data_IF_251961197417
#
_entry.id   IF_251961197417
#
_cell.length_a   1.000
_cell.length_b   1.000
_cell.length_c   1.000
_cell.angle_alpha   90.00
_cell.angle_beta   90.00
_cell.angle_gamma   90.00
#
_symmetry.space_group_name_H-M   'P 1'
#
loop_
_entity.id
_entity.type
_entity.pdbx_description
1 polymer ?
#
# COMPACT_ATOMS: atom_id res chain seq x y z
N UNK A 1 -8.08 -14.74 -0.10
CA UNK A 1 -9.00 -14.12 0.80
C UNK A 1 -9.73 -12.92 0.18
N UNK A 2 -9.17 -11.74 -0.46
CA UNK A 2 -10.12 -10.84 -1.09
C UNK A 2 -11.36 -11.41 -2.15
N UNK A 3 -10.96 -12.29 -2.91
CA UNK A 3 -11.75 -12.72 -3.75
C UNK A 3 -13.66 -13.63 -3.17
N UNK A 4 -12.54 -14.53 -1.98
CA UNK A 4 -13.57 -15.09 -1.53
C UNK A 4 -14.67 -14.32 -0.51
N UNK A 5 -14.06 -13.81 0.10
CA UNK A 5 -15.18 -12.32 1.03
C UNK A 5 -15.89 -12.07 -0.08
N UNK A 6 -15.33 -11.20 -1.52
CA UNK A 6 -16.03 -10.29 -2.37
C UNK A 6 -16.86 -11.55 -3.12
N UNK A 7 -16.64 -12.41 -2.87
CA UNK A 7 -18.03 -13.62 -3.91
C UNK A 7 -18.98 -13.39 -2.84
N UNK A 8 -19.64 -13.46 -1.79
CA UNK A 8 -20.57 -12.97 -0.61
C UNK A 8 -20.81 -11.97 0.11
N UNK A 9 -20.14 -11.48 -0.09
CA UNK A 9 -20.30 -9.70 0.99
C UNK A 9 -19.76 -8.74 0.41
N UNK A 10 -21.00 -7.40 0.66
CA UNK A 10 -20.68 -6.21 -0.06
C UNK A 10 -19.15 -5.68 1.27
N UNK A 11 -17.92 -5.77 0.52
CA UNK A 11 -17.09 -5.20 1.15
C UNK A 11 -16.82 -3.55 1.05
N UNK A 12 -16.71 -2.84 2.45
CA UNK A 12 -16.68 -1.36 2.09
C UNK A 12 -15.27 -1.35 2.01
N UNK A 13 -14.14 -1.82 2.75
CA UNK A 13 -12.87 -1.56 2.72
C UNK A 13 -11.99 -2.98 2.40
N UNK A 14 -10.98 -3.37 1.35
CA UNK A 14 -9.72 -4.50 1.99
C UNK A 14 -8.64 -3.37 1.96
N UNK A 15 -8.01 -3.65 2.88
CA UNK A 15 -7.05 -3.22 3.47
C UNK A 15 -5.49 -4.22 3.77
N UNK A 16 -4.61 -3.46 3.15
CA UNK A 16 -3.61 -4.29 4.13
C UNK A 16 -2.27 -3.71 4.71
N UNK A 17 -1.75 -4.65 5.35
CA UNK A 17 0.17 -3.47 6.03
C UNK A 17 0.73 -4.85 5.96
N UNK A 18 1.91 -4.71 6.54
CA UNK A 18 2.96 -4.97 6.72
C UNK A 18 3.25 -5.71 8.39
N UNK A 19 3.90 -6.35 9.02
CA UNK A 19 4.18 -6.64 10.38
C UNK A 19 5.01 -5.33 10.81
N UNK A 20 5.87 -5.00 9.94
CA UNK A 20 6.56 -3.68 10.30
C UNK A 20 5.89 -2.49 10.80
N UNK A 21 4.93 -2.27 9.62
CA UNK A 21 4.13 -1.09 9.67
C UNK A 21 3.30 -1.22 11.21
N UNK A 22 2.90 -2.18 11.38
CA UNK A 22 1.73 -2.68 12.60
C UNK A 22 2.68 -2.08 14.08
N UNK A 23 4.13 -2.73 13.89
CA UNK A 23 4.94 -2.82 14.96
C UNK A 23 5.19 -1.46 15.54
N UNK A 24 5.31 -0.70 14.58
CA UNK A 24 5.89 0.98 14.61
C UNK A 24 4.41 1.44 15.14
N UNK A 25 3.38 1.32 14.85
CA UNK A 25 1.52 1.89 15.54
C UNK A 25 1.64 1.42 16.63
N UNK A 26 2.12 0.08 17.07
CA UNK A 26 1.85 -0.48 18.56
C UNK A 26 2.84 0.17 19.09
N UNK A 27 4.07 0.28 18.93
CA UNK A 27 5.38 0.82 19.90
C UNK A 27 5.12 2.35 20.32
N UNK A 28 3.85 2.95 19.56
CA UNK A 28 3.50 4.22 20.63
C UNK A 28 2.80 3.84 21.61
N UNK A 29 2.11 2.60 21.79
CA UNK A 29 1.47 2.23 23.14
C UNK A 29 -0.03 2.79 23.28
N UNK A 30 -0.91 3.18 22.20
CA UNK A 30 -2.16 4.05 22.08
C UNK A 30 -2.99 3.16 21.65
N UNK A 31 -2.42 1.96 21.05
CA UNK A 31 -3.17 1.05 20.52
C UNK A 31 -3.02 -0.48 20.75
N UNK A 32 -4.07 -1.67 21.31
CA UNK A 32 -3.73 -2.13 22.07
C UNK A 32 -3.57 -3.80 20.09
N UNK A 33 -2.44 -4.24 20.66
CA UNK A 33 -2.33 -5.51 19.72
C UNK A 33 -3.34 -6.15 19.44
N UNK A 34 -3.93 -6.62 18.05
CA UNK A 34 -5.07 -7.47 17.86
C UNK A 34 -5.19 -9.26 18.17
N UNK A 35 -3.52 -9.44 18.30
CA UNK A 35 -3.09 -11.08 18.48
C UNK A 35 -2.01 -10.94 19.03
N UNK A 36 -1.48 -12.49 19.77
CA UNK A 36 -0.20 -12.46 19.87
C UNK A 36 0.51 -12.90 18.65
N UNK A 37 0.05 -13.81 17.60
CA UNK A 37 0.51 -14.20 16.46
C UNK A 37 1.32 -13.19 15.46
N UNK A 38 2.59 -13.37 15.39
CA UNK A 38 2.89 -12.09 14.15
C UNK A 38 3.23 -13.20 12.65
N UNK A 39 2.86 -12.19 11.70
CA UNK A 39 2.52 -12.81 10.26
C UNK A 39 3.54 -11.71 9.53
N UNK A 40 3.91 -11.99 8.02
CA UNK A 40 4.49 -10.65 7.00
C UNK A 40 3.50 -9.59 7.12
N UNK A 41 2.10 -10.28 6.97
CA UNK A 41 1.18 -9.28 6.32
C UNK A 41 -0.35 -9.24 7.30
N UNK A 42 -1.20 -8.40 7.62
CA UNK A 42 -2.25 -8.07 7.78
C UNK A 42 -3.24 -8.03 6.87
N UNK A 43 -4.72 -8.16 6.58
CA UNK A 43 -5.87 -8.10 6.07
C UNK A 43 -6.37 -6.95 7.01
N UNK A 44 -7.05 -5.70 6.56
CA UNK A 44 -8.08 -5.59 7.58
C UNK A 44 -9.20 -5.13 6.44
N UNK A 45 -10.36 -5.91 7.39
CA UNK A 45 -11.45 -6.01 6.10
C UNK A 45 -13.06 -5.43 7.09
N UNK A 46 -13.26 -4.57 5.94
CA UNK A 46 -14.81 -3.63 6.21
C UNK A 46 -16.02 -4.62 5.29
N UNK A 47 -17.18 -4.69 6.01
CA UNK A 47 -18.27 -4.90 5.35
C UNK A 47 -19.27 -4.51 6.08
N UNK A 48 -20.32 -3.85 5.14
CA UNK A 48 -21.62 -4.00 6.05
C UNK A 48 -22.70 -5.37 6.51
N UNK A 49 -22.99 -5.17 7.72
CA UNK A 49 -23.61 -6.06 8.35
C UNK A 49 -25.03 -5.74 8.86
N UNK A 50 -25.82 -5.65 8.20
CA UNK A 50 -27.41 -5.48 8.80
C UNK A 50 -28.10 -6.45 9.70
N UNK A 51 -27.77 -7.67 9.84
CA UNK A 51 -28.68 -8.79 10.09
C UNK A 51 -26.94 -9.81 11.14
N UNK A 52 -27.62 -10.61 11.82
CA UNK A 52 -26.48 -11.49 12.38
C UNK A 52 -25.97 -12.88 11.45
N UNK A 53 -26.97 -13.05 10.25
CA UNK A 53 -26.45 -13.64 9.14
C UNK A 53 -25.76 -13.16 8.29
N UNK A 54 -25.36 -11.89 8.53
CA UNK A 54 -23.66 -10.81 7.31
C UNK A 54 -23.26 -11.43 8.45
N UNK A 55 -23.23 -11.44 9.64
CA UNK A 55 -21.75 -12.03 10.63
C UNK A 55 -21.71 -13.58 10.42
N UNK A 56 -22.69 -14.43 10.82
CA UNK A 56 -22.46 -15.55 10.57
C UNK A 56 -21.61 -15.94 8.98
N UNK A 57 -21.97 -15.34 7.86
CA UNK A 57 -21.89 -15.04 6.41
C UNK A 57 -20.25 -14.75 6.37
N UNK A 58 -19.80 -14.08 7.45
CA UNK A 58 -18.03 -13.53 7.40
C UNK A 58 -17.29 -14.53 8.16
N UNK A 59 -17.92 -14.93 9.51
CA UNK A 59 -17.23 -16.01 9.72
C UNK A 59 -17.07 -17.45 9.15
N UNK A 60 -17.90 -17.93 8.51
CA UNK A 60 -17.87 -18.94 7.66
C UNK A 60 -16.43 -18.35 6.20
N UNK A 61 -16.64 -17.63 6.00
CA UNK A 61 -15.74 -16.91 4.81
C UNK A 61 -14.72 -17.10 5.52
N UNK A 62 -14.32 -16.68 6.71
CA UNK A 62 -12.60 -16.76 7.63
C UNK A 62 -12.81 -18.09 7.96
N UNK A 63 -13.58 -18.66 8.67
CA UNK A 63 -13.18 -20.10 8.78
C UNK A 63 -12.61 -20.54 6.93
N UNK A 64 -12.95 -20.59 6.13
CA UNK A 64 -12.80 -21.09 4.97
C UNK A 64 -11.54 -20.77 5.07
N UNK A 65 -10.92 -19.59 4.91
CA UNK A 65 -9.67 -18.86 4.76
C UNK A 65 -8.38 -19.61 5.26
N UNK A 66 -9.25 -20.24 6.89
CA UNK A 66 -7.82 -20.50 7.84
C UNK A 66 -8.00 -22.29 7.32
N UNK A 67 -8.64 -23.15 7.10
CA UNK A 67 -9.25 -24.36 6.38
C UNK A 67 -8.11 -24.35 4.99
N UNK A 68 -7.63 -23.31 4.40
CA UNK A 68 -7.21 -23.45 3.41
C UNK A 68 -5.34 -22.93 3.67
N UNK A 69 -5.52 -22.22 4.58
CA UNK A 69 -4.21 -21.99 4.76
C UNK A 69 -3.78 -20.78 4.54
N UNK A 70 -4.82 -19.88 4.15
CA UNK A 70 -4.44 -18.48 3.79
C UNK A 70 -4.31 -17.70 4.69
N UNK A 71 -4.75 -17.65 6.04
CA UNK A 71 -5.17 -16.94 7.15
C UNK A 71 -4.50 -18.08 8.18
N UNK A 72 -3.63 -17.47 9.31
CA UNK A 72 -3.37 -18.34 10.41
C UNK A 72 -4.12 -17.58 11.55
N UNK A 73 -4.71 -16.45 11.82
CA UNK A 73 -5.37 -15.79 12.79
C UNK A 73 -6.22 -14.66 12.48
N UNK A 74 -7.21 -14.47 13.03
CA UNK A 74 -7.95 -13.44 12.95
C UNK A 74 -8.48 -12.59 13.60
N UNK A 75 -9.43 -11.56 14.34
CA UNK A 75 -10.23 -11.23 15.44
C UNK A 75 -11.06 -10.27 14.67
N UNK A 76 -12.55 -10.18 15.50
CA UNK A 76 -13.63 -9.82 14.43
C UNK A 76 -14.27 -8.42 15.73
N UNK A 77 -14.39 -7.09 15.44
CA UNK A 77 -14.72 -6.07 16.56
C UNK A 77 -16.14 -6.54 16.92
N UNK A 78 -16.13 -6.48 18.28
CA UNK A 78 -17.61 -6.56 19.14
C UNK A 78 -17.99 -5.10 19.48
N UNK A 79 -17.57 -4.24 19.24
CA UNK A 79 -17.89 -2.82 19.32
C UNK A 79 -17.00 -1.96 18.28
N UNK A 80 -17.64 -0.34 18.51
CA UNK A 80 -17.28 0.48 17.73
C UNK A 80 -15.90 0.99 17.81
N UNK A 81 -15.55 0.96 19.31
CA UNK A 81 -14.12 1.03 19.91
C UNK A 81 -12.98 0.08 19.30
N UNK A 82 -13.39 -1.05 19.19
CA UNK A 82 -12.52 -1.92 18.77
C UNK A 82 -12.36 -1.64 17.18
N UNK A 83 -13.52 -1.55 16.29
CA UNK A 83 -13.28 -1.37 14.98
C UNK A 83 -12.62 0.06 14.69
N UNK A 84 -12.52 0.98 15.66
CA UNK A 84 -11.89 2.17 15.45
C UNK A 84 -10.49 1.19 15.59
N UNK A 85 -10.16 0.91 16.89
CA UNK A 85 -8.65 0.33 17.20
C UNK A 85 -8.00 0.10 15.80
N UNK A 86 -8.68 -0.85 15.70
CA UNK A 86 -8.75 -1.57 14.27
C UNK A 86 -7.94 -1.13 13.11
N UNK A 87 -8.98 -0.37 12.91
CA UNK A 87 -8.74 0.87 12.05
C UNK A 87 -7.30 1.73 12.04
N UNK A 88 -6.73 2.14 13.10
CA UNK A 88 -6.19 2.89 14.20
C UNK A 88 -4.81 2.23 13.43
N UNK A 89 -4.63 0.66 13.78
CA UNK A 89 -3.50 -0.15 13.05
C UNK A 89 -3.40 0.43 11.41
N UNK A 90 -3.88 0.75 10.49
CA UNK A 90 -3.70 1.00 9.18
C UNK A 90 -3.87 2.24 8.96
N UNK A 91 -4.37 3.55 9.59
CA UNK A 91 -4.43 4.69 9.01
C UNK A 91 -3.51 5.40 10.31
N UNK A 92 -3.12 4.87 10.80
CA UNK A 92 -2.07 5.90 11.69
C UNK A 92 -0.64 5.63 11.53
N UNK A 93 0.02 4.52 10.32
CA UNK A 93 0.94 3.99 10.05
C UNK A 93 1.74 5.43 9.30
N UNK A 94 1.15 6.27 8.77
CA UNK A 94 1.64 7.10 7.62
C UNK A 94 2.24 8.29 8.23
N UNK A 95 1.11 8.84 9.14
CA UNK A 95 1.73 9.57 10.39
C UNK A 95 2.86 9.06 11.62
N UNK A 96 3.16 7.87 11.92
CA UNK A 96 3.81 6.72 12.75
C UNK A 96 5.22 6.99 11.98
N UNK A 97 5.21 6.78 10.55
CA UNK A 97 6.31 6.76 10.23
C UNK A 97 7.38 7.73 9.45
N UNK A 98 6.36 9.08 9.85
CA UNK A 98 6.86 10.34 9.45
C UNK A 98 8.55 10.89 10.36
N UNK A 99 8.95 9.60 11.39
CA UNK A 99 9.23 10.49 12.36
C UNK A 99 10.98 9.80 11.64
N UNK A 100 10.79 8.87 10.30
CA UNK A 100 11.68 8.13 10.14
C UNK A 100 12.44 9.00 8.49
N UNK A 101 11.39 9.87 8.51
CA UNK A 101 11.77 10.78 6.86
C UNK A 101 11.92 9.69 6.14
N UNK A 102 10.86 9.15 6.19
CA UNK A 102 10.29 8.01 4.54
C UNK A 102 10.27 8.45 2.96
N UNK A 103 10.82 7.52 2.61
CA UNK A 103 10.98 7.69 0.90
C UNK A 103 9.52 6.98 0.34
N UNK A 104 8.72 8.02 -0.02
CA UNK A 104 6.97 7.45 -0.24
C UNK A 104 6.87 7.08 -2.17
N UNK A 105 6.23 5.62 -2.42
CA UNK A 105 6.11 5.74 -3.25
C UNK A 105 4.02 5.24 -3.60
N UNK A 106 3.47 5.84 -4.28
CA UNK A 106 2.07 5.57 -4.24
C UNK A 106 1.79 4.90 -5.53
N UNK A 107 1.86 3.38 -5.68
CA UNK A 107 2.11 2.67 -6.87
C UNK A 107 0.27 1.66 -7.11
N UNK A 108 0.61 1.27 -8.17
CA UNK A 108 -0.42 0.08 -8.27
C UNK A 108 -0.20 -0.74 -9.18
N UNK A 109 -0.93 -2.09 -8.99
CA UNK A 109 -0.54 -3.17 -10.06
C UNK A 109 -2.28 -4.13 -9.93
N UNK A 110 -2.49 -4.49 -10.73
CA UNK A 110 -3.57 -5.42 -10.97
C UNK A 110 -3.57 -6.23 -9.53
N UNK A 111 -4.46 -7.01 -9.00
CA UNK A 111 -4.60 -7.33 -7.37
C UNK A 111 -3.81 -8.60 -6.97
N UNK A 112 -3.81 -9.62 -8.68
CA UNK A 112 -3.61 -10.68 -8.44
C UNK A 112 -2.32 -10.84 -9.16
N UNK A 113 -1.65 -9.93 -9.19
CA UNK A 113 -0.15 -9.41 -9.05
C UNK A 113 0.71 -9.06 -8.14
N UNK A 114 -0.03 -8.38 -6.71
CA UNK A 114 0.27 -7.74 -5.88
C UNK A 114 1.44 -8.99 -4.89
N UNK A 115 1.21 -10.10 -4.67
CA UNK A 115 2.04 -10.76 -4.31
C UNK A 115 3.66 -11.10 -4.92
N UNK A 116 3.78 -11.36 -5.70
CA UNK A 116 4.61 -11.22 -6.66
C UNK A 116 5.21 -10.34 -6.82
N UNK A 117 4.72 -9.18 -7.27
CA UNK A 117 5.08 -7.38 -7.07
C UNK A 117 5.88 -7.09 -5.84
N UNK A 118 5.01 -6.95 -4.81
CA UNK A 118 5.82 -6.91 -3.53
C UNK A 118 7.07 -8.03 -3.35
N UNK A 119 7.24 -9.23 -3.60
CA UNK A 119 8.43 -9.59 -3.22
C UNK A 119 9.75 -9.20 -4.34
N UNK A 120 9.71 -9.14 -5.53
CA UNK A 120 10.13 -9.04 -6.50
C UNK A 120 11.16 -6.90 -6.07
N UNK A 121 10.19 -6.32 -5.09
CA UNK A 121 10.74 -5.13 -5.04
C UNK A 121 11.04 -5.19 -3.61
N UNK A 122 11.05 -6.12 -2.50
CA UNK A 122 12.05 -6.30 -1.43
C UNK A 122 12.94 -7.11 -1.71
N UNK A 123 13.24 -7.83 -2.70
CA UNK A 123 14.12 -8.73 -3.02
C UNK A 123 15.65 -7.26 -3.45
N UNK A 124 14.55 -7.04 -4.27
CA UNK A 124 15.79 -5.62 -5.54
C UNK A 124 15.99 -4.89 -4.20
N UNK A 125 15.35 -4.35 -3.27
CA UNK A 125 15.72 -3.65 -2.29
C UNK A 125 16.72 -3.68 -0.99
N UNK A 126 16.25 -4.90 -0.77
CA UNK A 126 16.95 -5.78 0.37
C UNK A 126 18.50 -6.30 0.08
N UNK A 127 18.48 -6.60 -1.03
CA UNK A 127 19.91 -6.79 -1.84
C UNK A 127 20.99 -5.81 -2.08
N UNK A 128 20.71 -4.68 -2.90
CA UNK A 128 21.06 -3.42 -3.01
C UNK A 128 21.54 -2.41 -1.64
N UNK A 129 20.44 -2.93 -0.72
CA UNK A 129 20.40 -1.88 0.42
C UNK A 129 20.01 -2.54 1.58
N UNK A 130 20.74 -3.29 2.28
CA UNK A 130 19.86 -4.63 3.44
C UNK A 130 19.96 -3.71 4.58
N UNK A 131 19.96 -2.35 4.94
CA UNK A 131 19.51 -1.43 5.76
C UNK A 131 18.57 -0.51 5.51
N UNK A 132 18.21 -0.91 4.42
CA UNK A 132 16.55 -0.23 4.45
C UNK A 132 15.60 -1.13 4.73
N UNK A 133 14.97 -0.24 5.56
CA UNK A 133 13.87 -0.70 6.02
C UNK A 133 12.24 -0.18 5.45
N UNK A 134 11.80 -1.17 4.57
CA UNK A 134 10.46 -1.61 4.03
C UNK A 134 8.91 -1.36 4.61
N UNK A 135 8.41 -0.42 4.48
CA UNK A 135 7.18 -0.70 5.19
C UNK A 135 6.06 -0.56 3.96
N UNK A 136 5.17 -1.66 4.03
CA UNK A 136 4.23 -2.00 3.05
C UNK A 136 2.76 -1.91 3.91
N UNK A 137 2.09 -0.80 3.22
CA UNK A 137 0.11 -0.69 3.23
C UNK A 137 0.15 0.19 2.17
N UNK A 138 -1.86 -0.15 2.48
CA UNK A 138 -2.73 0.15 0.99
C UNK A 138 -3.76 -0.16 1.07
N UNK A 139 -3.97 -0.18 -0.16
CA UNK A 139 -5.92 -0.30 -0.82
C UNK A 139 -5.68 -1.67 -1.43
N UNK A 140 -5.41 -2.66 -0.64
CA UNK A 140 -4.76 -4.26 -1.85
C UNK A 140 -6.27 -4.56 -2.26
N UNK A 141 -7.73 -3.90 -1.71
CA UNK A 141 -8.91 -4.51 -2.64
C UNK A 141 -8.73 -3.41 -4.01
N UNK A 142 -8.19 -2.68 -4.39
CA UNK A 142 -8.09 -2.34 -5.66
C UNK A 142 -6.55 -2.27 -6.65
N UNK A 143 -5.21 -2.57 -5.39
CA UNK A 143 -4.63 -3.14 -6.02
C UNK A 143 -3.26 -1.31 -5.86
N UNK A 144 -4.03 -0.47 -4.82
CA UNK A 144 -2.96 0.39 -4.61
C UNK A 144 -2.11 0.11 -3.90
N UNK A 145 -0.80 0.40 -3.57
CA UNK A 145 0.24 0.10 -2.68
C UNK A 145 1.09 1.55 -2.30
N UNK A 146 1.50 1.73 -1.25
CA UNK A 146 2.18 2.57 -0.78
C UNK A 146 3.61 1.55 0.44
N UNK A 147 4.44 2.08 -0.68
CA UNK A 147 5.76 1.66 -0.07
C UNK A 147 6.31 2.51 0.07
N UNK A 148 6.81 2.72 1.31
CA UNK A 148 7.80 3.59 1.95
C UNK A 148 8.76 2.93 2.30
N UNK A 149 9.90 3.61 2.28
CA UNK A 149 11.28 3.27 2.82
C UNK A 149 11.84 4.46 3.38
N UNK A 150 12.18 3.68 4.58
CA UNK A 150 12.52 4.64 6.05
C UNK A 150 14.00 4.79 6.05
N UNK A 151 14.22 6.02 6.50
CA UNK A 151 15.96 6.47 6.29
C UNK A 151 16.58 5.84 7.70
N UNK A 152 17.51 4.95 7.48
CA UNK A 152 18.43 4.43 8.57
C UNK A 152 19.00 5.42 9.33
N UNK A 153 19.12 5.53 10.76
CA UNK A 153 19.23 6.14 11.58
C UNK A 153 21.11 7.08 11.32
N UNK A 154 21.56 6.22 10.92
CA UNK A 154 23.33 6.78 10.61
C UNK A 154 23.44 7.27 9.15
N UNK A 155 22.60 7.10 8.69
CA UNK A 155 22.65 7.77 6.78
C UNK A 155 21.65 9.30 6.73
N UNK A 156 23.16 9.46 6.22
CA UNK A 156 22.77 11.54 5.81
C UNK A 156 20.98 11.14 5.36
N UNK A 157 20.57 12.40 5.62
CA UNK A 157 19.04 12.47 4.56
C UNK A 157 19.87 12.59 2.92
N UNK A 158 20.57 13.62 2.80
CA UNK A 158 21.28 13.95 0.97
C UNK A 158 21.14 12.67 0.79
N UNK A 159 22.47 11.44 1.11
CA UNK A 159 22.82 10.45 0.49
C UNK A 159 21.19 9.65 0.23
N UNK A 160 21.03 9.48 1.86
CA UNK A 160 19.48 8.59 1.65
C UNK A 160 18.60 8.54 0.37
N UNK A 161 18.27 10.35 0.27
CA UNK A 161 17.11 10.70 -1.11
C UNK A 161 17.88 9.67 -2.76
N UNK A 162 19.48 10.22 -2.12
CA UNK A 162 20.45 9.88 -3.54
C UNK A 162 20.31 8.39 -3.81
N UNK A 163 20.07 7.53 -2.81
CA UNK A 163 19.97 6.24 -2.75
C UNK A 163 18.79 5.55 -3.60
N UNK A 164 17.82 6.45 -2.83
CA UNK A 164 16.64 6.33 -3.05
C UNK A 164 15.76 6.95 -4.56
N UNK A 165 16.83 7.53 -4.83
CA UNK A 165 16.49 7.78 -6.57
C UNK A 165 17.17 6.49 -7.38
N UNK A 166 17.82 6.23 -7.25
CA UNK A 166 18.09 4.42 -7.46
C UNK A 166 17.15 3.57 -7.34
N UNK A 167 16.42 3.45 -6.20
CA UNK A 167 15.41 2.65 -5.68
C UNK A 167 14.23 2.70 -6.85
N UNK A 168 13.77 4.03 -6.99
CA UNK A 168 12.67 4.72 -8.14
C UNK A 168 12.95 4.19 -9.27
N UNK A 169 14.12 3.82 -9.59
CA UNK A 169 14.37 3.20 -11.40
C UNK A 169 14.29 1.60 -11.05
N UNK A 170 14.44 1.33 -10.27
CA UNK A 170 14.12 -0.31 -10.46
C UNK A 170 12.70 -0.33 -9.99
N UNK A 171 12.10 0.33 -9.05
CA UNK A 171 10.38 0.12 -8.87
C UNK A 171 10.02 0.43 -9.81
N UNK A 172 9.90 1.40 -10.70
CA UNK A 172 9.43 1.98 -11.69
C UNK A 172 9.63 0.54 -12.77
N UNK A 173 10.94 0.42 -12.97
CA UNK A 173 10.99 -0.91 -13.87
C UNK A 173 9.99 -2.06 -13.82
N UNK A 174 9.75 -2.75 -12.28
CA UNK A 174 9.11 -3.62 -11.73
C UNK A 174 7.78 -3.46 -12.03
N UNK A 175 7.32 -1.77 -11.93
CA UNK A 175 5.83 -1.38 -12.07
C UNK A 175 5.88 -1.80 -13.57
N UNK A 176 6.37 -1.14 -14.53
CA UNK A 176 6.60 -1.48 -15.94
C UNK A 176 6.35 -2.94 -16.39
N UNK A 177 7.10 -3.69 -15.52
CA UNK A 177 6.78 -5.60 -15.89
C UNK A 177 5.64 -5.96 -15.68
N UNK A 178 5.02 -5.47 -14.46
CA UNK A 178 3.37 -5.76 -13.91
C UNK A 178 2.58 -5.22 -14.62
N UNK A 179 2.76 -4.40 -15.36
CA UNK A 179 1.61 -3.41 -16.01
C UNK A 179 0.66 -2.52 -15.38
N UNK A 180 1.52 -2.01 -14.24
CA UNK A 180 1.34 -1.40 -13.28
C UNK A 180 1.11 0.21 -13.41
N UNK A 181 0.87 1.28 -12.55
CA UNK A 181 0.82 2.20 -12.56
C UNK A 181 2.23 2.92 -11.76
N UNK A 182 2.67 4.35 -12.25
CA UNK A 182 3.86 4.88 -11.25
C UNK A 182 2.70 5.58 -10.27
N UNK A 183 1.76 5.42 -10.17
CA UNK A 183 1.15 6.76 -9.67
C UNK A 183 -0.38 6.47 -9.33
N UNK A 184 -0.94 5.42 -8.25
CA UNK A 184 -2.33 5.07 -7.94
C UNK A 184 -3.10 6.28 -7.37
N UNK A 185 -3.20 7.07 -6.51
CA UNK A 185 -4.17 7.89 -6.76
C UNK A 185 -3.65 9.35 -6.26
N UNK A 186 -2.31 9.52 -5.66
CA UNK A 186 -2.03 11.01 -5.47
C UNK A 186 -1.69 11.57 -6.51
N UNK A 187 -1.73 11.12 -7.80
CA UNK A 187 -1.23 11.94 -9.28
C UNK A 187 0.35 11.80 -9.74
N UNK A 188 0.47 12.51 -10.71
CA UNK A 188 2.12 12.25 -11.40
C UNK A 188 2.72 13.60 -10.85
N UNK A 189 1.91 14.66 -10.70
CA UNK A 189 2.87 16.25 -10.40
C UNK A 189 4.19 16.01 -10.68
N UNK A 190 5.07 16.86 -10.27
CA UNK A 190 6.83 17.24 -10.80
C UNK A 190 7.57 15.63 -10.43
N UNK A 191 7.25 15.26 -9.08
CA UNK A 191 7.72 14.28 -9.03
C UNK A 191 8.02 12.95 -9.51
N UNK A 192 6.76 12.35 -10.39
CA UNK A 192 6.70 11.39 -10.73
C UNK A 192 6.57 11.58 -12.45
N UNK A 193 6.32 13.06 -12.84
CA UNK A 193 6.82 13.37 -14.74
C UNK A 193 7.80 12.87 -15.53
N UNK A 194 8.84 12.69 -14.65
CA UNK A 194 10.37 11.65 -15.36
C UNK A 194 9.98 10.28 -15.41
N UNK A 195 9.41 10.06 -14.34
CA UNK A 195 8.71 8.13 -14.74
C UNK A 195 7.29 7.93 -15.32
N UNK A 196 6.87 8.75 -16.34
CA UNK A 196 5.52 8.50 -16.56
C UNK A 196 5.58 7.89 -17.69
N UNK A 197 6.61 7.79 -18.57
CA UNK A 197 6.93 6.48 -19.86
C UNK A 197 6.99 4.89 -19.63
N UNK A 198 7.28 4.52 -17.94
CA UNK A 198 6.99 3.31 -17.53
C UNK A 198 5.32 2.93 -17.26
N UNK A 199 4.48 3.99 -17.71
CA UNK A 199 3.21 3.34 -17.48
C UNK A 199 2.08 3.75 -18.65
N UNK A 200 2.79 4.93 -19.07
CA UNK A 200 2.04 5.46 -20.32
C UNK A 200 3.41 5.66 -21.60
N UNK A 201 2.32 5.05 -22.81
CA UNK A 201 3.15 5.51 -24.11
C UNK A 201 3.08 6.38 -24.58
N UNK A 202 4.45 7.22 -25.43
CA UNK A 202 4.94 8.29 -26.08
C UNK A 202 3.22 9.20 -26.66
N UNK A 203 2.55 8.36 -27.47
CA UNK A 203 1.41 9.04 -27.57
C UNK A 203 0.19 9.45 -26.88
N UNK A 204 -0.20 8.75 -25.21
CA UNK A 204 -0.61 9.32 -24.30
C UNK A 204 -0.25 10.48 -24.06
N UNK A 205 0.95 10.43 -23.74
CA UNK A 205 1.55 11.67 -22.65
C UNK A 205 1.64 12.55 -24.24
N UNK A 206 1.94 12.76 -25.43
CA UNK A 206 1.57 13.86 -26.33
C UNK A 206 0.05 14.11 -26.25
N UNK A 207 -1.31 13.28 -25.89
CA UNK A 207 -2.50 13.71 -25.79
C UNK A 207 -2.76 14.43 -24.36
N UNK A 208 -1.95 13.94 -23.36
CA UNK A 208 -1.98 14.16 -22.13
C UNK A 208 -1.59 16.14 -22.12
N UNK A 209 -0.19 16.13 -22.84
CA UNK A 209 0.06 17.35 -23.46
C UNK A 209 -0.87 19.08 -23.98
N UNK A 210 -1.41 18.11 -24.62
CA UNK A 210 -2.31 18.62 -25.91
C UNK A 210 -4.06 18.73 -24.97
N UNK A 211 -4.14 18.68 -24.15
CA UNK A 211 -5.45 18.63 -23.70
C UNK A 211 -4.62 19.32 -22.80
N UNK A 212 -3.90 19.44 -21.78
CA UNK A 212 -3.71 20.72 -20.76
C UNK A 212 -2.89 21.57 -21.06
N UNK A 213 -2.60 22.03 -22.69
CA UNK A 213 -2.68 22.95 -23.32
C UNK A 213 -3.96 23.29 -23.75
N UNK A 214 -4.67 23.15 -24.26
CA UNK A 214 -6.26 23.74 -24.23
C UNK A 214 -6.44 24.15 -23.07
N UNK A 215 -6.80 23.59 -21.60
CA UNK A 215 -7.20 24.83 -20.32
C UNK A 215 -6.19 25.26 -20.15
N UNK A 216 -4.84 25.05 -20.29
CA UNK A 216 -3.49 26.19 -19.88
C UNK A 216 -2.90 26.33 -20.92
N UNK A 217 -2.98 27.34 -22.04
CA UNK A 217 -2.22 27.40 -22.93
C UNK A 217 -0.84 28.53 -23.06
N UNK A 218 -0.90 28.98 -21.34
CA UNK A 218 0.09 30.17 -21.23
C UNK A 218 0.87 29.48 -19.99
N UNK A 219 0.59 28.35 -19.88
CA UNK A 219 1.33 27.02 -18.82
C UNK A 219 1.78 28.16 -17.41
N UNK A 220 0.09 28.74 -16.88
CA UNK A 220 0.31 29.48 -15.25
C UNK A 220 -0.31 28.33 -14.46
N UNK A 221 -0.63 27.26 -14.92
CA UNK A 221 -1.64 26.21 -14.07
C UNK A 221 -0.56 25.25 -13.63
N UNK A 222 -0.29 25.23 -12.46
CA UNK A 222 0.67 24.10 -12.19
C UNK A 222 2.13 24.16 -13.43
N UNK A 223 2.87 25.11 -13.56
CA UNK A 223 4.02 24.93 -14.42
C UNK A 223 5.16 24.38 -14.25
N UNK A 224 5.05 22.95 -15.06
CA UNK A 224 6.12 22.17 -14.75
C UNK A 224 6.88 20.82 -15.95
#
# INVERSE_FOLDING_TARGET
VLSQFQSTMDLTAFEFFSDKAMQKVLARGDVPAPFETSTDFYALIEFEAVTDADMDQAMVQFEKCMEEGWVVDGVISQSETQAANLWRLREDISETISEWTPYKNDISVVVSKVPPFLRDIDEIVTREYPDFEIIWFGHIGDGNLHLNILKPDDLAKEEFFERCGKVSTWVFEIVEKYQGSVSAEHGVGMTKKPYLEYTRSAAEIAYMRAVKKVFDPNNIMNPG
#
